data_IF_267079582326
#
_entry.id   IF_267079582326
#
_cell.length_a   1.000
_cell.length_b   1.000
_cell.length_c   1.000
_cell.angle_alpha   90.00
_cell.angle_beta   90.00
_cell.angle_gamma   90.00
#
_symmetry.space_group_name_H-M   'P 1'
#
loop_
_entity.id
_entity.type
_entity.pdbx_description
1 polymer ?
#
# COMPACT_ATOMS: atom_id res chain seq x y z
N UNK A 1 25.88 -10.32 6.46
CA UNK A 1 25.83 -11.27 4.82
C UNK A 1 24.35 -10.67 4.48
N UNK A 2 23.95 -9.93 3.88
CA UNK A 2 22.04 -9.46 3.99
C UNK A 2 21.87 -10.02 2.38
N UNK A 3 21.17 -11.00 2.05
CA UNK A 3 20.50 -11.75 0.92
C UNK A 3 19.99 -10.78 0.27
N UNK A 4 20.21 -10.35 -1.10
CA UNK A 4 19.80 -9.53 -1.81
C UNK A 4 18.30 -9.36 -2.31
N UNK A 5 17.61 -10.34 -1.95
CA UNK A 5 15.86 -10.76 -2.82
C UNK A 5 15.11 -10.64 -1.93
N UNK A 6 14.88 -10.16 -0.94
CA UNK A 6 14.02 -9.94 0.45
C UNK A 6 13.08 -8.50 0.30
N UNK A 7 13.68 -7.43 -0.24
CA UNK A 7 13.13 -6.39 -0.51
C UNK A 7 11.88 -6.30 -1.11
N UNK A 8 11.53 -7.43 -2.24
CA UNK A 8 10.16 -7.39 -3.11
C UNK A 8 9.23 -8.41 -2.49
N UNK A 9 8.03 -8.33 -2.26
CA UNK A 9 6.93 -9.08 -2.01
C UNK A 9 5.78 -8.96 -2.40
N UNK A 10 5.86 -10.33 -3.15
CA UNK A 10 4.38 -10.27 -3.82
C UNK A 10 3.66 -11.66 -3.24
N UNK A 11 2.32 -10.77 -3.51
CA UNK A 11 1.17 -11.84 -2.72
C UNK A 11 0.39 -11.99 -3.74
N UNK A 12 -0.47 -12.92 -4.36
CA UNK A 12 -1.69 -13.32 -4.79
C UNK A 12 -2.96 -13.86 -4.31
N UNK A 13 -4.07 -13.60 -4.41
CA UNK A 13 -5.45 -13.99 -3.83
C UNK A 13 -6.09 -14.63 -4.65
N UNK A 14 -6.48 -15.75 -4.09
CA UNK A 14 -7.85 -16.66 -4.97
C UNK A 14 -8.87 -15.64 -5.86
N UNK A 15 -8.73 -14.20 -5.51
CA UNK A 15 -10.01 -13.21 -5.59
C UNK A 15 -9.39 -12.92 -7.29
N UNK A 16 -7.72 -13.50 -8.12
CA UNK A 16 -7.23 -12.81 -9.39
C UNK A 16 -6.55 -11.21 -8.69
N UNK A 17 -6.30 -10.77 -7.35
CA UNK A 17 -5.93 -9.86 -6.71
C UNK A 17 -4.36 -10.31 -6.73
N UNK A 18 -3.48 -9.55 -7.56
CA UNK A 18 -2.23 -9.51 -7.00
C UNK A 18 -1.67 -8.14 -6.47
N UNK A 19 -0.90 -8.05 -5.11
CA UNK A 19 -0.03 -7.05 -5.07
C UNK A 19 1.38 -7.14 -4.76
N UNK A 20 2.35 -6.45 -5.30
CA UNK A 20 3.77 -6.15 -5.09
C UNK A 20 4.13 -4.66 -4.12
N UNK A 21 4.72 -5.52 -3.04
CA UNK A 21 5.39 -4.67 -2.07
C UNK A 21 7.12 -4.42 -2.57
N UNK A 22 7.59 -3.20 -2.55
CA UNK A 22 9.03 -2.67 -2.22
C UNK A 22 9.27 -2.13 -1.12
N UNK A 23 10.10 -2.76 -0.31
CA UNK A 23 10.72 -2.02 1.13
C UNK A 23 11.85 -2.80 1.27
N UNK A 24 12.73 -1.98 1.95
CA UNK A 24 12.66 -0.29 1.58
C UNK A 24 12.89 0.11 0.18
N UNK A 25 12.43 0.84 -0.12
CA UNK A 25 12.49 1.60 -1.62
C UNK A 25 14.01 2.15 -1.38
N UNK A 26 14.67 2.12 -2.79
CA UNK A 26 16.07 2.48 -2.63
C UNK A 26 16.30 3.29 -4.09
N UNK A 27 16.98 4.78 -4.27
CA UNK A 27 17.15 5.00 -5.27
C UNK A 27 17.57 5.05 -6.86
N UNK A 28 18.08 3.36 -6.62
CA UNK A 28 18.55 3.07 -7.72
C UNK A 28 16.66 2.12 -8.33
N UNK A 29 15.56 2.07 -7.08
CA UNK A 29 14.33 1.79 -8.12
C UNK A 29 13.37 2.96 -8.69
N UNK A 30 14.47 4.05 -8.49
CA UNK A 30 14.20 5.01 -9.39
C UNK A 30 13.97 5.00 -11.39
N UNK A 31 12.42 5.20 -11.54
CA UNK A 31 12.46 5.38 -13.23
C UNK A 31 12.31 3.62 -13.73
N UNK A 32 12.17 2.48 -12.72
CA UNK A 32 11.80 1.46 -12.81
C UNK A 32 10.59 1.14 -13.26
N UNK A 33 10.23 0.40 -14.70
CA UNK A 33 9.12 -0.05 -15.06
C UNK A 33 8.80 -1.56 -14.26
N UNK A 34 7.51 -1.49 -13.97
CA UNK A 34 6.88 -2.67 -13.02
C UNK A 34 5.34 -3.12 -14.31
N UNK A 35 5.96 -4.38 -14.46
CA UNK A 35 5.08 -5.02 -15.18
C UNK A 35 3.83 -5.72 -14.42
N UNK A 36 2.43 -5.94 -14.32
CA UNK A 36 1.14 -6.74 -14.03
C UNK A 36 0.95 -7.73 -15.20
N UNK A 37 0.98 -9.20 -15.27
CA UNK A 37 0.58 -9.51 -16.58
C UNK A 37 -0.56 -10.81 -15.95
N UNK A 38 -1.62 -10.59 -16.28
CA UNK A 38 -2.27 -11.77 -16.41
C UNK A 38 -2.73 -12.79 -17.21
N UNK A 39 -2.67 -13.97 -16.93
CA UNK A 39 -2.92 -14.42 -17.80
C UNK A 39 -3.68 -15.84 -17.80
N UNK A 40 -4.83 -16.61 -18.69
CA UNK A 40 -5.21 -17.59 -18.13
C UNK A 40 -5.29 -18.71 -19.27
N UNK A 41 -3.98 -18.93 -19.75
CA UNK A 41 -3.98 -20.13 -20.75
C UNK A 41 -4.11 -20.06 -22.18
N UNK A 42 -5.51 -19.15 -22.51
CA UNK A 42 -5.81 -19.62 -24.09
C UNK A 42 -5.16 -18.68 -24.88
N UNK A 43 -5.22 -17.17 -24.98
CA UNK A 43 -4.32 -16.26 -25.94
C UNK A 43 -2.90 -15.83 -24.87
N UNK A 44 -2.36 -14.53 -25.21
CA UNK A 44 -1.64 -13.67 -24.90
C UNK A 44 -2.33 -13.12 -23.83
N UNK A 45 -0.97 -12.88 -22.69
CA UNK A 45 -1.61 -12.08 -21.19
C UNK A 45 -1.41 -10.93 -21.82
N UNK A 46 -2.50 -10.42 -20.67
CA UNK A 46 -2.71 -8.54 -20.88
C UNK A 46 -1.78 -8.37 -19.87
N UNK A 47 -1.44 -7.31 -19.84
CA UNK A 47 -0.03 -6.64 -19.45
C UNK A 47 -0.15 -4.92 -18.94
N UNK A 48 0.15 -4.49 -17.90
CA UNK A 48 0.11 -3.33 -17.64
C UNK A 48 1.12 -3.17 -16.84
N UNK A 49 1.73 -1.58 -17.36
CA UNK A 49 3.08 -0.77 -16.64
C UNK A 49 2.71 -0.09 -15.58
N UNK A 50 3.67 -0.26 -14.82
CA UNK A 50 3.70 1.22 -13.90
C UNK A 50 5.21 1.17 -13.78
N UNK A 51 5.71 2.88 -13.92
CA UNK A 51 7.24 3.45 -13.53
C UNK A 51 6.90 3.76 -12.24
N UNK A 52 8.16 3.44 -11.42
CA UNK A 52 8.28 3.51 -10.44
C UNK A 52 9.08 5.25 -10.18
N UNK A 53 8.82 6.08 -9.44
CA UNK A 53 9.64 7.41 -9.22
C UNK A 53 9.61 7.58 -7.37
N UNK A 54 10.82 7.60 -7.33
CA UNK A 54 11.68 7.92 -5.76
C UNK A 54 12.21 8.90 -5.99
N UNK A 55 12.06 10.09 -4.73
CA UNK A 55 12.20 11.50 -4.25
C UNK A 55 13.32 11.05 -3.37
N UNK A 56 14.24 11.97 -3.35
CA UNK A 56 14.92 11.82 -2.00
C UNK A 56 14.67 12.80 -1.14
N UNK A 57 14.58 12.79 0.05
CA UNK A 57 14.10 13.71 1.38
C UNK A 57 14.45 14.38 1.09
N UNK A 58 15.16 15.37 0.63
CA UNK A 58 15.77 16.76 0.71
C UNK A 58 14.88 17.46 -0.54
N UNK A 59 14.73 16.74 -1.42
CA UNK A 59 13.78 17.60 -2.68
C UNK A 59 12.25 17.39 -2.52
N UNK A 60 11.83 16.97 -1.40
CA UNK A 60 10.56 16.67 -0.84
C UNK A 60 9.28 18.13 -1.54
N UNK A 61 8.58 17.81 -2.35
CA UNK A 61 7.53 18.94 -2.60
C UNK A 61 7.11 19.96 -1.66
N UNK A 62 6.90 21.04 -1.41
CA UNK A 62 5.89 21.90 -0.46
C UNK A 62 4.49 20.89 -0.74
N UNK A 63 3.90 20.54 0.66
CA UNK A 63 2.48 19.73 0.85
C UNK A 63 2.45 18.81 0.46
N UNK A 64 3.60 18.14 0.10
CA UNK A 64 4.10 16.23 0.12
C UNK A 64 3.59 15.79 1.66
N UNK A 65 3.06 14.41 0.97
CA UNK A 65 2.19 13.46 2.82
C UNK A 65 2.98 13.38 4.03
N UNK A 66 2.86 13.51 5.03
CA UNK A 66 3.50 13.23 6.09
C UNK A 66 2.70 12.66 7.13
N UNK A 67 3.18 11.62 7.51
CA UNK A 67 2.46 10.70 8.99
C UNK A 67 2.77 11.23 9.78
N UNK A 68 1.85 12.25 10.71
CA UNK A 68 1.97 13.10 11.90
C UNK A 68 1.71 11.67 13.06
N UNK A 69 1.31 10.76 12.86
CA UNK A 69 0.69 9.54 13.72
C UNK A 69 0.44 8.65 13.46
N UNK A 70 1.58 7.50 13.54
CA UNK A 70 1.70 6.30 12.81
C UNK A 70 0.14 5.52 13.54
N UNK A 71 -0.50 4.30 13.01
CA UNK A 71 -1.01 3.24 13.62
C UNK A 71 -0.22 2.80 14.81
N UNK A 72 -0.64 2.30 15.47
CA UNK A 72 -0.12 1.78 17.11
C UNK A 72 -0.83 0.45 17.24
N UNK A 73 0.12 -0.57 17.89
CA UNK A 73 -0.22 -2.04 18.17
C UNK A 73 -1.56 -1.66 19.27
N UNK A 74 -2.52 -2.68 18.89
CA UNK A 74 -3.67 -2.85 20.04
C UNK A 74 -3.95 -4.11 19.80
N UNK A 75 -4.33 -4.45 21.21
CA UNK A 75 -4.93 -5.48 21.74
C UNK A 75 -6.49 -5.30 22.52
N UNK A 76 -7.54 -6.27 21.49
CA UNK A 76 -8.78 -5.86 21.32
C UNK A 76 -9.76 -7.05 22.46
N UNK A 77 -10.88 -7.48 22.80
CA UNK A 77 -11.30 -8.73 23.39
C UNK A 77 -12.24 -9.06 22.20
N UNK A 78 -12.53 -10.43 21.82
CA UNK A 78 -12.95 -11.08 20.56
C UNK A 78 -14.39 -10.31 20.90
N UNK A 79 -14.96 -9.97 19.66
CA UNK A 79 -16.25 -8.93 19.44
C UNK A 79 -16.23 -7.98 19.71
N UNK A 80 -15.48 -7.69 20.24
CA UNK A 80 -15.02 -6.08 20.57
C UNK A 80 -14.67 -5.36 19.29
N UNK A 81 -14.96 -4.06 19.29
CA UNK A 81 -14.47 -3.33 18.14
C UNK A 81 -12.81 -2.49 18.31
N UNK A 82 -12.04 -2.57 17.19
CA UNK A 82 -10.93 -2.28 17.37
C UNK A 82 -11.09 -0.95 16.71
N UNK A 83 -10.57 0.12 17.43
CA UNK A 83 -10.65 1.34 16.46
C UNK A 83 -8.89 1.82 16.60
N UNK A 84 -8.23 1.24 14.97
CA UNK A 84 -6.67 1.86 14.06
C UNK A 84 -7.13 3.36 14.12
N UNK A 85 -5.94 4.40 14.01
CA UNK A 85 -6.35 5.07 13.59
C UNK A 85 -4.55 5.73 12.86
N UNK A 86 -4.64 6.58 11.89
CA UNK A 86 -3.73 7.12 11.22
C UNK A 86 -3.88 9.14 11.15
N UNK A 87 -3.16 10.10 11.32
CA UNK A 87 -2.87 10.98 11.25
C UNK A 87 -2.21 11.45 10.12
N UNK A 88 -2.40 11.82 9.25
CA UNK A 88 -2.07 11.97 8.01
C UNK A 88 -2.21 13.57 7.42
N UNK A 89 -0.94 14.37 7.25
CA UNK A 89 -1.13 15.92 6.83
C UNK A 89 -0.66 16.36 5.26
N UNK A 90 -1.04 17.19 4.64
CA UNK A 90 -0.60 17.13 3.40
C UNK A 90 -1.35 18.31 2.67
N UNK A 91 -0.82 19.17 1.10
CA UNK A 91 -1.78 19.67 0.52
C UNK A 91 -1.71 19.28 -0.33
N UNK A 92 -2.26 18.85 -1.70
CA UNK A 92 -3.73 18.83 -1.38
C UNK A 92 -4.23 17.65 0.01
N UNK A 93 -5.20 17.94 0.29
CA UNK A 93 -5.53 16.53 0.99
C UNK A 93 -5.57 15.21 1.12
N UNK A 94 -4.22 14.30 1.74
CA UNK A 94 -3.94 13.30 0.95
C UNK A 94 -5.14 12.40 1.01
N UNK A 95 -5.43 11.02 -0.12
CA UNK A 95 -5.80 9.72 0.12
C UNK A 95 -5.53 8.93 1.02
N UNK A 96 -5.93 8.12 1.43
CA UNK A 96 -5.87 7.29 2.82
C UNK A 96 -6.04 6.04 2.28
N UNK A 97 -5.55 4.99 2.32
CA UNK A 97 -5.64 3.76 1.94
C UNK A 97 -5.19 2.65 3.35
N UNK A 98 -6.16 2.09 3.79
CA UNK A 98 -5.50 0.87 4.34
C UNK A 98 -5.63 -0.64 4.02
N UNK A 99 -4.55 -0.90 4.81
CA UNK A 99 -4.09 -2.30 4.11
C UNK A 99 -4.08 -3.42 5.36
N UNK A 100 -4.70 -4.73 5.06
CA UNK A 100 -4.40 -5.94 6.06
C UNK A 100 -3.74 -6.79 5.42
N UNK A 101 -2.59 -7.44 6.10
CA UNK A 101 -1.38 -8.03 5.31
C UNK A 101 -1.03 -7.88 4.18
N UNK A 102 -0.81 -6.67 3.76
CA UNK A 102 -0.59 -6.30 2.92
C UNK A 102 -1.17 -5.95 1.48
N UNK A 103 -2.74 -6.43 2.17
CA UNK A 103 -3.79 -6.29 1.08
C UNK A 103 -4.51 -4.70 0.94
N UNK A 104 -5.21 -4.33 0.53
CA UNK A 104 -5.84 -3.49 0.36
C UNK A 104 -7.43 -4.21 1.33
N UNK A 105 -7.77 -3.48 1.76
CA UNK A 105 -8.92 -3.72 2.33
C UNK A 105 -10.28 -3.00 1.28
N UNK A 106 -11.29 -4.28 1.72
CA UNK A 106 -12.30 -3.52 1.04
C UNK A 106 -13.45 -3.39 1.52
N UNK A 107 -13.30 -2.07 2.04
CA UNK A 107 -14.21 -1.95 2.93
C UNK A 107 -16.10 -1.69 2.36
N UNK A 108 -16.32 -1.87 1.25
CA UNK A 108 -17.52 -2.35 0.44
C UNK A 108 -17.99 -3.85 0.45
N UNK A 109 -17.11 -4.62 1.10
CA UNK A 109 -17.02 -6.52 0.94
C UNK A 109 -17.33 -6.33 2.58
N UNK A 110 -19.09 -7.49 3.15
CA UNK A 110 -18.97 -8.11 3.98
C UNK A 110 -18.87 -7.26 5.61
N UNK A 111 -18.95 -5.84 5.43
CA UNK A 111 -19.60 -4.75 6.52
C UNK A 111 -18.50 -5.17 7.87
N UNK A 112 -17.46 -6.12 7.44
CA UNK A 112 -16.40 -5.64 9.05
C UNK A 112 -15.50 -4.96 9.29
N UNK A 113 -15.34 -3.92 8.12
CA UNK A 113 -14.69 -3.15 7.94
C UNK A 113 -15.58 -1.25 7.96
N UNK A 114 -15.42 -0.68 8.85
CA UNK A 114 -15.66 0.92 8.18
C UNK A 114 -14.35 2.09 8.57
N UNK A 115 -14.29 2.77 7.54
CA UNK A 115 -12.92 3.73 7.27
C UNK A 115 -14.20 4.74 7.21
N UNK A 116 -13.79 5.91 8.46
CA UNK A 116 -13.80 7.58 8.30
C UNK A 116 -12.53 8.21 8.50
N UNK A 117 -13.11 9.07 7.54
CA UNK A 117 -11.61 10.33 7.88
C UNK A 117 -12.22 11.05 9.06
N UNK A 118 -11.59 11.38 9.91
CA UNK A 118 -11.86 11.94 10.98
C UNK A 118 -11.24 13.11 10.50
N UNK A 119 -11.87 14.47 10.15
CA UNK A 119 -11.72 15.66 9.84
C UNK A 119 -12.68 16.79 10.45
N UNK A 120 -11.84 17.71 11.10
CA UNK A 120 -12.75 19.22 11.28
C UNK A 120 -12.91 19.63 9.71
#
# INVERSE_FOLDING_TARGET
>A
MSNPNFRFVVKSLSTGLSTLRIDPVLSSDNQTTISCSADNGVANPVVADAVVTVIDKAELPSGFPIIDAHPTLKSVEQGRTAHVTCRVRGDPRPKVLWLRDLVPIDIRAEGRYSVSTMGN
#
